data_IF_029343006348
#
_entry.id   IF_029343006348
#
_cell.length_a   1.000
_cell.length_b   1.000
_cell.length_c   1.000
_cell.angle_alpha   90.00
_cell.angle_beta   90.00
_cell.angle_gamma   90.00
#
_symmetry.space_group_name_H-M   'P 1'
#
loop_
_entity.id
_entity.type
_entity.pdbx_description
1 polymer ?
#
# COMPACT_ATOMS: atom_id res chain seq x y z
N UNK A 1 -25.19 -1.54 -17.52
CA UNK A 1 -24.98 -2.86 -17.27
C UNK A 1 -23.64 -3.82 -16.77
N UNK A 2 -23.50 -3.66 -15.51
CA UNK A 2 -22.30 -3.49 -14.66
C UNK A 2 -22.43 -5.67 -14.94
N UNK A 3 -21.57 -5.45 -15.64
CA UNK A 3 -20.19 -7.08 -15.68
C UNK A 3 -19.77 -7.49 -14.23
N UNK A 4 -20.70 -8.27 -13.82
CA UNK A 4 -20.00 -9.31 -12.38
C UNK A 4 -18.20 -9.08 -12.41
N UNK A 5 -17.63 -8.39 -11.49
CA UNK A 5 -16.21 -8.16 -11.53
C UNK A 5 -15.62 -9.86 -11.15
N UNK A 6 -15.03 -10.59 -12.07
CA UNK A 6 -14.28 -11.54 -12.16
C UNK A 6 -14.18 -11.90 -10.78
N UNK A 7 -14.68 -13.32 -10.14
CA UNK A 7 -14.24 -13.59 -9.50
C UNK A 7 -12.80 -13.81 -9.11
N UNK A 8 -11.51 -13.17 -9.28
CA UNK A 8 -10.43 -13.40 -8.70
C UNK A 8 -10.35 -13.76 -7.83
N UNK A 9 -10.37 -15.14 -7.16
CA UNK A 9 -9.79 -16.25 -6.55
C UNK A 9 -8.78 -16.60 -7.67
N UNK A 10 -7.81 -15.24 -7.85
CA UNK A 10 -6.65 -16.22 -8.35
C UNK A 10 -5.87 -16.90 -7.07
N UNK A 11 -5.95 -18.26 -7.68
CA UNK A 11 -5.73 -19.14 -6.32
C UNK A 11 -4.68 -18.55 -5.74
N UNK A 12 -4.73 -18.60 -4.48
CA UNK A 12 -3.61 -17.88 -3.34
C UNK A 12 -2.75 -19.21 -3.08
N UNK A 13 -2.15 -19.25 -3.97
CA UNK A 13 -0.27 -20.17 -4.27
C UNK A 13 0.19 -20.62 -2.89
N UNK A 14 -0.36 -19.72 -1.35
CA UNK A 14 0.02 -19.63 -0.23
C UNK A 14 -0.98 -19.97 0.61
N UNK A 15 -0.94 -21.58 1.57
CA UNK A 15 -1.54 -21.95 2.77
C UNK A 15 -0.74 -21.78 3.93
N UNK A 16 -1.71 -20.94 4.81
CA UNK A 16 -1.09 -21.15 5.72
C UNK A 16 -1.25 -22.38 6.99
N UNK A 17 -0.06 -22.78 7.49
CA UNK A 17 -0.52 -23.87 8.29
C UNK A 17 -1.08 -24.05 9.93
N UNK A 18 -1.76 -22.69 9.89
CA UNK A 18 -2.56 -22.31 10.79
C UNK A 18 -3.27 -20.89 10.74
N UNK A 19 -4.33 -21.19 11.56
CA UNK A 19 -5.27 -20.30 11.47
C UNK A 19 -5.35 -18.54 11.72
N UNK A 20 -4.65 -18.02 10.34
CA UNK A 20 -4.45 -16.42 10.73
C UNK A 20 -5.20 -15.92 9.99
N UNK A 21 -5.74 -14.74 9.95
CA UNK A 21 -6.54 -13.67 9.54
C UNK A 21 -6.23 -13.37 8.08
N UNK A 22 -6.88 -13.47 7.14
CA UNK A 22 -6.97 -13.49 5.90
C UNK A 22 -5.97 -13.13 5.08
N UNK A 23 -6.22 -11.19 5.86
CA UNK A 23 -5.09 -10.13 5.39
C UNK A 23 -3.55 -10.74 5.15
N UNK A 24 -3.27 -11.49 6.06
CA UNK A 24 -1.82 -11.97 6.06
C UNK A 24 -1.58 -12.70 5.11
N UNK A 25 -2.44 -13.82 3.97
CA UNK A 25 -2.61 -14.56 3.13
C UNK A 25 -2.71 -13.78 1.54
N UNK A 26 -3.49 -12.85 1.76
CA UNK A 26 -4.36 -12.07 0.98
C UNK A 26 -3.38 -11.25 0.25
N UNK A 27 -2.83 -10.26 1.32
CA UNK A 27 -1.37 -9.30 1.33
C UNK A 27 -0.73 -9.50 0.08
N UNK A 28 -0.11 -9.22 -0.76
CA UNK A 28 1.10 -9.34 -1.86
C UNK A 28 1.98 -7.92 -2.15
N UNK A 29 2.37 -7.50 -2.67
CA UNK A 29 3.28 -6.79 -3.26
C UNK A 29 3.04 -6.38 -5.01
N UNK A 30 2.48 -5.96 -5.65
CA UNK A 30 1.36 -5.85 -6.53
C UNK A 30 2.82 -5.03 -7.33
N UNK A 31 3.57 -4.71 -8.80
CA UNK A 31 3.93 -3.91 -9.48
C UNK A 31 3.65 -3.31 -10.67
N UNK A 32 2.47 -3.71 -10.94
CA UNK A 32 1.27 -3.45 -12.08
C UNK A 32 0.24 -2.40 -11.11
N UNK A 33 0.11 -1.08 -11.60
CA UNK A 33 -0.99 -0.02 -11.06
C UNK A 33 -1.63 0.37 -11.99
N UNK A 34 -3.43 0.29 -11.83
CA UNK A 34 -3.68 1.40 -12.92
C UNK A 34 -3.49 2.79 -12.65
N UNK A 35 -3.97 4.04 -13.55
CA UNK A 35 -3.31 5.26 -13.21
C UNK A 35 -4.53 6.11 -12.57
N UNK A 36 -5.28 5.15 -11.96
CA UNK A 36 -6.37 6.36 -11.49
C UNK A 36 -5.58 6.87 -10.21
N UNK A 37 -6.53 8.17 -10.13
CA UNK A 37 -5.95 8.74 -8.55
C UNK A 37 -6.33 8.17 -7.36
N UNK A 38 -5.48 8.24 -6.27
CA UNK A 38 -5.70 7.85 -5.22
C UNK A 38 -6.78 8.77 -4.10
N UNK A 39 -7.59 9.16 -3.55
CA UNK A 39 -7.77 9.95 -2.74
C UNK A 39 -7.10 10.37 -1.44
N UNK A 40 -6.82 11.95 -1.36
CA UNK A 40 -6.05 12.28 -0.41
C UNK A 40 -6.38 11.67 1.05
N UNK A 41 -7.76 11.37 1.36
CA UNK A 41 -8.09 10.78 2.32
C UNK A 41 -7.59 9.45 2.82
N UNK A 42 -7.75 8.52 1.81
CA UNK A 42 -7.09 7.42 1.96
C UNK A 42 -5.68 7.65 1.78
N UNK A 43 -4.79 7.84 1.44
CA UNK A 43 -3.53 8.22 1.68
C UNK A 43 -2.90 8.65 3.14
N UNK A 44 -4.28 9.55 3.92
CA UNK A 44 -3.89 10.22 5.40
C UNK A 44 -4.43 9.07 6.15
N UNK A 45 -5.65 8.19 5.87
CA UNK A 45 -5.75 6.90 6.55
C UNK A 45 -4.39 6.28 6.82
N UNK A 46 -3.97 5.53 5.38
CA UNK A 46 -3.12 4.67 5.83
C UNK A 46 -1.52 5.49 6.89
N UNK A 47 -1.49 6.30 6.52
CA UNK A 47 -0.35 7.11 7.20
C UNK A 47 -0.69 7.11 8.80
N UNK A 48 -2.09 7.38 9.17
CA UNK A 48 -2.31 7.45 10.18
C UNK A 48 -2.58 6.19 11.26
N UNK A 49 -3.04 5.02 10.32
CA UNK A 49 -2.88 4.02 10.80
C UNK A 49 -1.27 3.56 10.80
N UNK A 50 -0.11 3.87 10.29
CA UNK A 50 1.04 3.50 10.54
C UNK A 50 1.33 4.32 11.56
N UNK A 51 1.13 6.08 12.08
CA UNK A 51 1.99 6.41 12.82
C UNK A 51 1.23 5.60 14.51
N UNK A 52 0.74 4.49 14.40
CA UNK A 52 0.19 3.60 15.74
C UNK A 52 0.74 3.02 16.24
N UNK A 53 1.84 2.15 14.98
CA UNK A 53 2.44 0.80 15.23
C UNK A 53 3.63 1.91 16.77
N UNK A 54 3.60 0.11 17.51
CA UNK A 54 4.49 0.59 19.06
C UNK A 54 6.01 1.39 18.59
N UNK A 55 7.14 1.55 19.13
CA UNK A 55 8.26 1.92 19.18
C UNK A 55 8.43 2.22 20.94
N UNK A 56 10.20 1.67 20.90
CA UNK A 56 11.01 1.72 21.67
C UNK A 56 10.88 3.24 22.58
N UNK A 57 10.40 3.32 23.47
CA UNK A 57 10.05 4.35 24.17
C UNK A 57 9.31 5.17 23.90
N UNK A 58 8.28 4.48 23.20
CA UNK A 58 7.03 5.28 22.10
C UNK A 58 7.70 7.12 21.61
N UNK A 59 8.75 6.43 20.88
CA UNK A 59 9.50 7.91 20.82
C UNK A 59 9.03 8.32 19.35
N UNK A 60 8.10 7.22 18.84
CA UNK A 60 7.70 7.42 17.28
C UNK A 60 8.62 7.96 16.25
N UNK A 61 9.74 7.53 15.94
CA UNK A 61 10.77 8.11 15.00
C UNK A 61 10.49 8.11 13.85
N UNK A 62 9.57 7.79 12.95
CA UNK A 62 8.95 7.37 12.02
C UNK A 62 8.78 8.85 11.25
N UNK A 63 8.96 9.38 9.93
CA UNK A 63 8.80 10.49 9.14
C UNK A 63 8.13 10.08 7.83
N UNK A 64 6.92 10.24 7.53
CA UNK A 64 6.19 9.88 6.42
C UNK A 64 6.80 10.89 5.37
N UNK A 65 7.31 10.73 3.92
CA UNK A 65 7.62 11.66 2.72
C UNK A 65 7.21 10.95 1.81
N UNK A 66 5.93 11.56 1.27
CA UNK A 66 4.95 11.27 0.00
C UNK A 66 5.19 12.35 -1.13
N UNK A 67 4.70 11.06 -2.39
CA UNK A 67 4.62 12.65 -3.49
C UNK A 67 3.59 11.04 -3.85
N UNK A 68 2.22 12.37 -4.38
CA UNK A 68 1.17 11.62 -5.64
C UNK A 68 1.37 12.15 -6.87
N UNK A 69 1.01 10.98 -7.82
CA UNK A 69 1.18 11.34 -8.99
C UNK A 69 0.84 12.86 -9.97
N UNK A 70 0.08 13.61 -8.99
CA UNK A 70 -0.06 14.60 -9.63
C UNK A 70 0.72 15.79 -8.32
N UNK A 71 1.15 15.33 -7.58
CA UNK A 71 2.10 16.74 -6.82
C UNK A 71 3.54 16.83 -7.66
N UNK A 72 3.73 18.14 -7.27
CA UNK A 72 4.73 19.06 -8.02
C UNK A 72 6.56 17.91 -7.93
N UNK A 73 6.67 17.55 -6.74
CA UNK A 73 7.36 16.62 -6.89
C UNK A 73 7.84 15.18 -7.20
N UNK A 74 6.68 14.70 -7.66
CA UNK A 74 6.33 13.32 -8.38
C UNK A 74 7.76 12.28 -9.22
N UNK A 75 8.02 13.28 -9.98
CA UNK A 75 9.56 12.93 -10.83
C UNK A 75 10.90 12.91 -9.85
N UNK A 76 10.56 13.97 -8.77
CA UNK A 76 11.79 14.07 -7.90
C UNK A 76 11.97 12.28 -7.29
N UNK A 77 10.60 11.76 -6.90
CA UNK A 77 10.40 10.77 -5.58
C UNK A 77 10.84 9.98 -6.65
N UNK A 78 10.24 9.34 -7.96
CA UNK A 78 10.30 8.41 -9.22
C UNK A 78 11.98 8.39 -9.30
N UNK A 79 12.87 9.19 -9.12
CA UNK A 79 14.51 9.64 -9.62
C UNK A 79 15.01 9.12 -8.49
N UNK A 80 14.55 9.10 -7.37
CA UNK A 80 15.42 8.21 -5.99
C UNK A 80 15.18 6.60 -5.96
N UNK A 81 13.71 6.47 -6.54
CA UNK A 81 13.68 4.70 -6.87
C UNK A 81 14.43 3.65 -8.06
N UNK A 82 14.87 4.66 -8.84
CA UNK A 82 15.51 4.26 -10.46
C UNK A 82 16.97 5.21 -10.45
N UNK A 83 17.82 5.09 -10.34
CA UNK A 83 19.01 5.34 -10.64
C UNK A 83 19.57 5.63 -12.28
N UNK A 84 18.77 5.04 -13.56
CA UNK A 84 18.49 4.88 -13.91
C UNK A 84 18.59 5.81 -15.14
#
# INVERSE_FOLDING_TARGET
>A
MNAPLPNNAAQLHRTPTHPVAPVFVERWSPRAFTALAMPRSELMTMLEAARWAPSAYNIQPWRFVHAMRQDAHWDDFVGLLDPF
#
